data_IF_701719545598
#
_entry.id   IF_701719545598
#
_cell.length_a   1.000
_cell.length_b   1.000
_cell.length_c   1.000
_cell.angle_alpha   90.00
_cell.angle_beta   90.00
_cell.angle_gamma   90.00
#
_symmetry.space_group_name_H-M   'P 1'
#
loop_
_entity.id
_entity.type
_entity.pdbx_description
1 polymer ?
#
# COMPACT_ATOMS: atom_id res chain seq x y z
N UNK A 1 56.52 6.41 -35.66
CA UNK A 1 55.42 6.32 -34.72
C UNK A 1 54.61 7.11 -34.06
N UNK A 2 53.82 7.64 -34.32
CA UNK A 2 52.98 8.54 -33.71
C UNK A 2 51.45 7.83 -33.33
N UNK A 3 51.36 7.94 -31.85
CA UNK A 3 50.14 6.99 -31.64
C UNK A 3 49.20 8.05 -31.57
N UNK A 4 48.45 7.69 -32.07
CA UNK A 4 46.43 7.95 -32.04
C UNK A 4 46.30 7.35 -30.71
N UNK A 5 45.94 8.43 -29.81
CA UNK A 5 45.16 8.66 -28.65
C UNK A 5 43.67 9.74 -28.25
N UNK A 6 43.04 9.99 -28.67
CA UNK A 6 42.24 10.85 -28.47
C UNK A 6 40.88 10.37 -28.72
N UNK A 7 39.76 10.10 -28.37
CA UNK A 7 38.41 9.75 -28.59
C UNK A 7 37.58 10.48 -29.12
N UNK A 8 37.49 11.06 -30.59
CA UNK A 8 36.32 12.32 -31.34
C UNK A 8 35.02 12.49 -30.88
N UNK A 9 34.77 10.84 -30.92
CA UNK A 9 33.29 10.65 -30.95
C UNK A 9 32.61 10.86 -29.74
N UNK A 10 33.56 9.99 -28.58
CA UNK A 10 32.95 10.84 -27.15
C UNK A 10 33.10 11.86 -26.84
N UNK A 11 33.42 12.93 -27.59
CA UNK A 11 33.20 14.31 -27.41
C UNK A 11 32.08 14.76 -27.92
N UNK A 12 31.70 14.46 -29.17
CA UNK A 12 30.38 14.72 -30.13
C UNK A 12 29.41 13.94 -29.90
N UNK A 13 29.33 12.99 -28.68
CA UNK A 13 28.47 12.50 -28.28
C UNK A 13 27.78 13.55 -26.77
N UNK A 14 29.15 14.06 -26.23
CA UNK A 14 28.51 15.46 -25.02
C UNK A 14 28.03 16.39 -25.37
N UNK A 15 28.84 16.56 -26.54
CA UNK A 15 27.77 18.04 -27.14
C UNK A 15 26.36 17.89 -27.82
N UNK A 16 26.16 16.73 -28.34
CA UNK A 16 24.57 16.35 -28.34
C UNK A 16 23.89 15.94 -27.32
N UNK A 17 24.19 15.50 -26.30
CA UNK A 17 23.94 15.21 -25.02
C UNK A 17 23.38 16.92 -24.23
N UNK A 18 24.07 17.75 -24.91
CA UNK A 18 23.85 19.15 -24.07
C UNK A 18 23.00 20.15 -24.77
N UNK A 19 22.52 19.22 -26.04
CA UNK A 19 21.39 20.44 -26.96
C UNK A 19 20.00 19.77 -26.80
N UNK A 20 20.31 18.47 -26.35
CA UNK A 20 18.51 17.73 -25.91
C UNK A 20 18.46 18.13 -24.44
N UNK A 21 18.62 19.19 -24.14
CA UNK A 21 18.48 19.41 -22.52
C UNK A 21 17.83 20.29 -22.57
N UNK A 22 16.94 20.18 -23.28
CA UNK A 22 15.28 21.26 -23.08
C UNK A 22 14.28 20.82 -21.71
N UNK A 23 14.43 22.32 -20.82
CA UNK A 23 14.49 22.52 -19.66
C UNK A 23 13.14 21.99 -18.96
N UNK A 24 13.26 20.93 -18.31
CA UNK A 24 12.20 20.00 -17.83
C UNK A 24 12.51 21.01 -16.21
N UNK A 25 12.19 22.19 -16.25
CA UNK A 25 11.87 22.98 -14.92
C UNK A 25 11.69 22.16 -13.42
N UNK A 26 12.23 22.16 -12.63
CA UNK A 26 11.83 21.43 -11.29
C UNK A 26 10.46 22.35 -10.77
N UNK A 27 9.56 21.28 -11.37
CA UNK A 27 8.42 21.59 -10.47
C UNK A 27 8.78 21.96 -8.87
N UNK A 28 8.83 22.50 -8.58
CA UNK A 28 8.92 23.04 -6.78
C UNK A 28 7.54 22.88 -6.66
N UNK A 29 7.15 21.57 -6.17
CA UNK A 29 6.14 21.39 -5.64
C UNK A 29 6.10 22.27 -4.16
N UNK A 30 6.61 23.13 -3.85
CA UNK A 30 5.96 23.80 -2.75
C UNK A 30 4.79 23.50 -2.61
N UNK A 31 4.16 22.47 -1.85
CA UNK A 31 2.68 22.30 -1.15
C UNK A 31 3.40 22.68 0.08
N UNK A 32 2.45 23.98 0.91
CA UNK A 32 2.67 23.78 2.05
C UNK A 32 2.16 22.65 2.89
N UNK A 33 3.35 21.70 4.10
CA UNK A 33 2.91 20.98 4.58
C UNK A 33 2.05 21.44 5.50
N UNK A 34 0.45 21.54 5.47
CA UNK A 34 -0.46 21.98 6.52
C UNK A 34 -0.49 20.71 7.19
N UNK A 35 0.49 21.03 8.35
CA UNK A 35 0.12 20.10 9.30
C UNK A 35 -0.87 20.20 10.27
N UNK A 36 -2.12 19.84 9.76
CA UNK A 36 -3.46 20.37 10.45
C UNK A 36 -3.53 18.84 11.00
N UNK A 37 -2.65 19.33 13.06
CA UNK A 37 -3.00 19.18 13.92
C UNK A 37 -4.41 18.71 14.34
N UNK A 38 -5.06 18.12 13.53
CA UNK A 38 -6.55 17.56 13.86
C UNK A 38 -6.60 16.60 15.07
N UNK A 39 -6.84 16.88 16.18
CA UNK A 39 -6.96 16.31 17.23
C UNK A 39 -8.21 14.91 16.35
N UNK A 40 -7.93 13.69 16.39
CA UNK A 40 -9.07 12.44 15.71
C UNK A 40 -9.80 12.37 17.54
N UNK A 41 -11.27 12.59 16.97
CA UNK A 41 -12.21 12.04 17.84
C UNK A 41 -12.04 10.63 17.63
N UNK A 42 -11.88 10.28 19.06
CA UNK A 42 -11.94 8.86 18.95
C UNK A 42 -13.33 8.26 18.83
N UNK A 43 -13.54 7.50 17.46
CA UNK A 43 -14.65 7.41 16.70
C UNK A 43 -15.27 6.00 17.60
N UNK A 44 -16.49 6.15 18.15
CA UNK A 44 -16.84 4.94 18.82
C UNK A 44 -17.07 3.88 18.13
N UNK A 45 -16.33 2.59 18.13
CA UNK A 45 -16.67 1.60 17.40
C UNK A 45 -17.62 0.93 17.83
N UNK A 46 -18.16 0.36 17.05
CA UNK A 46 -19.57 -1.10 16.87
C UNK A 46 -18.65 -2.08 18.38
N UNK A 47 -19.34 -2.93 18.91
CA UNK A 47 -18.44 -4.64 19.07
C UNK A 47 -18.59 -5.50 18.14
N UNK A 48 -19.26 -5.37 17.29
CA UNK A 48 -18.93 -6.35 15.87
C UNK A 48 -18.48 -6.05 14.71
N UNK A 49 -17.98 -4.27 14.75
CA UNK A 49 -17.21 -4.53 13.77
C UNK A 49 -15.52 -4.63 14.59
N UNK A 50 -15.61 -4.81 15.71
CA UNK A 50 -14.18 -4.92 16.38
C UNK A 50 -13.97 -6.92 16.63
N UNK A 51 -15.49 -7.46 16.29
CA UNK A 51 -14.88 -8.50 16.21
C UNK A 51 -14.66 -8.88 15.01
N UNK A 52 -14.94 -8.69 13.86
CA UNK A 52 -14.94 -8.26 12.60
C UNK A 52 -13.25 -8.50 12.31
N UNK A 53 -12.75 -7.38 12.56
CA UNK A 53 -11.55 -7.13 12.64
C UNK A 53 -10.79 -8.29 13.09
N UNK A 54 -11.17 -8.27 14.61
CA UNK A 54 -10.01 -9.52 14.71
C UNK A 54 -10.75 -11.60 14.51
N UNK A 55 -11.77 -11.40 14.09
CA UNK A 55 -11.88 -12.56 12.83
C UNK A 55 -11.08 -12.91 11.96
N UNK A 56 -10.60 -11.88 11.55
CA UNK A 56 -10.12 -11.43 10.00
C UNK A 56 -8.47 -11.99 10.51
N UNK A 57 -7.90 -11.13 11.87
CA UNK A 57 -6.36 -11.33 11.83
C UNK A 57 -6.70 -12.68 12.57
N UNK A 58 -7.44 -13.83 13.19
CA UNK A 58 -7.46 -15.15 13.69
C UNK A 58 -7.06 -15.77 12.30
N UNK A 59 -8.26 -15.51 11.18
CA UNK A 59 -8.09 -16.58 10.07
C UNK A 59 -6.51 -16.26 9.38
N UNK A 60 -6.44 -15.00 9.31
CA UNK A 60 -5.04 -14.86 8.71
C UNK A 60 -3.86 -15.38 9.05
N UNK A 61 -3.84 -15.22 10.59
CA UNK A 61 -2.94 -16.20 11.05
C UNK A 61 -2.71 -17.87 11.04
N UNK A 62 -4.16 -18.42 11.26
CA UNK A 62 -4.47 -19.88 11.01
C UNK A 62 -4.19 -20.04 9.59
N UNK A 63 -4.07 -19.27 8.26
CA UNK A 63 -3.08 -19.38 7.04
C UNK A 63 -2.05 -19.27 7.23
N UNK A 64 -1.39 -19.40 8.67
CA UNK A 64 0.55 -19.13 8.56
C UNK A 64 1.25 -17.62 8.33
N UNK A 65 0.08 -16.87 7.84
CA UNK A 65 0.27 -15.61 8.06
C UNK A 65 1.08 -14.67 9.13
N UNK A 66 1.85 -14.73 9.56
CA UNK A 66 2.26 -13.38 11.17
C UNK A 66 2.10 -12.37 10.81
N UNK A 67 2.73 -11.79 9.49
CA UNK A 67 2.56 -10.21 9.48
C UNK A 67 1.54 -10.11 8.47
N UNK A 68 1.04 -9.38 8.57
CA UNK A 68 -0.58 -8.47 7.69
C UNK A 68 0.16 -7.89 6.27
N UNK A 69 1.30 -6.99 6.67
CA UNK A 69 2.07 -6.89 4.78
C UNK A 69 2.15 -7.45 4.68
N UNK A 70 2.50 -8.41 4.61
CA UNK A 70 2.65 -10.11 3.26
C UNK A 70 1.36 -10.01 2.63
N UNK A 71 0.67 -10.63 3.43
CA UNK A 71 -0.93 -11.47 3.38
C UNK A 71 -1.86 -10.07 2.24
N UNK A 72 -1.09 -8.93 2.65
CA UNK A 72 -1.96 -7.75 1.51
C UNK A 72 -1.16 -7.46 0.82
N UNK A 73 0.28 -8.00 0.71
CA UNK A 73 0.90 -7.62 -0.71
C UNK A 73 0.12 -8.87 -1.72
N UNK A 74 0.70 -9.90 -0.85
CA UNK A 74 0.31 -11.42 -2.29
C UNK A 74 -1.67 -11.21 -2.66
N UNK A 75 -2.39 -10.38 -1.71
CA UNK A 75 -3.83 -10.41 -2.15
C UNK A 75 -3.84 -8.94 -2.44
N UNK A 76 -3.12 -8.52 -2.91
CA UNK A 76 -3.42 -7.04 -3.90
C UNK A 76 -4.26 -6.16 -2.71
N UNK A 77 -4.29 -6.08 -1.40
CA UNK A 77 -4.97 -5.35 -0.79
C UNK A 77 -4.24 -4.31 -0.59
N UNK A 78 -4.59 -2.92 -0.15
CA UNK A 78 -3.71 -2.12 0.65
C UNK A 78 -3.14 -2.09 2.07
N UNK A 79 -1.81 -2.30 2.17
CA UNK A 79 -1.61 -1.93 3.64
C UNK A 79 -1.99 -1.90 4.68
N UNK A 80 -2.56 -0.25 4.25
CA UNK A 80 -2.99 0.26 4.67
C UNK A 80 -4.74 0.21 5.33
N UNK A 81 -5.31 -0.27 4.34
CA UNK A 81 -6.95 -0.41 4.11
C UNK A 81 -6.67 -1.97 5.35
N UNK A 82 -5.89 -2.78 4.57
CA UNK A 82 -5.92 -4.17 5.93
C UNK A 82 -5.90 -4.00 6.92
N UNK A 83 -4.63 -2.89 7.72
CA UNK A 83 -4.28 -2.94 8.75
C UNK A 83 -5.38 -2.28 9.58
N UNK A 84 -6.28 -1.58 8.89
CA UNK A 84 -7.75 -0.78 9.21
C UNK A 84 -8.67 -1.90 9.72
N UNK A 85 -8.57 -2.52 8.77
CA UNK A 85 -9.52 -3.46 8.85
C UNK A 85 -9.26 -4.59 10.33
N UNK A 86 -8.35 -5.24 10.70
CA UNK A 86 -7.54 -6.00 11.53
C UNK A 86 -7.76 -4.79 12.83
N UNK A 87 -7.58 -4.22 12.55
CA UNK A 87 -8.37 -2.54 13.61
C UNK A 87 -9.77 -2.32 14.30
N UNK A 88 -10.54 -2.72 13.86
CA UNK A 88 -12.19 -3.56 13.90
C UNK A 88 -12.51 -1.37 12.78
N UNK A 89 -11.91 -1.01 12.06
CA UNK A 89 -12.31 -0.09 11.16
C UNK A 89 -13.64 -0.60 10.55
N UNK A 90 -14.38 0.32 9.72
CA UNK A 90 -15.59 0.44 9.58
C UNK A 90 -15.33 0.02 7.71
N UNK A 91 -15.88 -0.90 7.06
CA UNK A 91 -15.45 -1.32 5.77
C UNK A 91 -16.47 -1.51 4.62
N UNK A 92 -16.11 -1.21 3.88
CA UNK A 92 -17.26 -1.76 2.35
C UNK A 92 -17.10 -3.38 2.76
N UNK A 93 -18.74 -3.23 2.00
CA UNK A 93 -19.40 -4.80 2.13
C UNK A 93 -18.17 -5.66 0.82
N UNK A 94 -18.25 -4.92 -0.10
CA UNK A 94 -17.26 -5.26 -1.19
C UNK A 94 -15.46 -5.59 -1.13
N UNK A 95 -15.20 -5.07 -0.05
CA UNK A 95 -13.85 -5.05 0.33
C UNK A 95 -14.04 -5.90 1.32
N UNK A 96 -15.06 -6.27 1.97
CA UNK A 96 -15.21 -7.49 2.52
C UNK A 96 -14.89 -8.68 2.34
N UNK A 97 -16.02 -9.05 1.14
CA UNK A 97 -16.06 -10.06 0.14
C UNK A 97 -14.60 -10.42 -0.57
N UNK A 98 -13.71 -9.20 -1.06
CA UNK A 98 -12.40 -9.40 -1.51
C UNK A 98 -11.61 -10.56 -0.24
N UNK A 99 -12.02 -9.96 1.32
CA UNK A 99 -10.81 -10.63 2.36
C UNK A 99 -11.17 -11.91 2.36
N UNK A 100 -12.46 -12.36 2.44
CA UNK A 100 -12.92 -13.65 2.59
C UNK A 100 -12.39 -14.17 1.10
N UNK A 101 -12.48 -14.26 0.21
CA UNK A 101 -12.22 -15.01 -0.92
C UNK A 101 -10.89 -15.05 -0.92
N UNK A 102 -10.09 -14.07 -0.33
CA UNK A 102 -8.38 -13.69 -0.05
C UNK A 102 -8.40 -14.98 0.83
N UNK A 103 -8.70 -15.10 2.03
CA UNK A 103 -8.82 -16.52 3.23
C UNK A 103 -9.10 -17.11 2.93
N UNK A 104 -9.52 -17.42 1.58
CA UNK A 104 -10.46 -18.62 0.99
C UNK A 104 -11.24 -19.77 1.76
N UNK A 105 -12.62 -18.73 2.00
CA UNK A 105 -13.40 -19.31 2.48
C UNK A 105 -14.56 -18.85 2.07
N UNK A 106 -15.78 -18.81 2.09
CA UNK A 106 -17.29 -18.71 1.94
C UNK A 106 -17.66 -17.62 2.71
N UNK A 107 -18.92 -16.88 2.83
CA UNK A 107 -19.46 -15.76 3.09
C UNK A 107 -20.03 -16.53 4.48
N UNK A 108 -20.28 -18.06 4.48
CA UNK A 108 -21.67 -18.78 5.37
C UNK A 108 -20.26 -19.18 6.42
N UNK A 109 -19.03 -19.46 6.16
CA UNK A 109 -18.06 -20.52 6.85
C UNK A 109 -18.00 -19.38 7.73
N UNK A 110 -17.24 -17.77 7.04
CA UNK A 110 -17.14 -16.86 7.74
C UNK A 110 -17.79 -16.46 9.06
N UNK A 111 -19.22 -15.88 8.71
CA UNK A 111 -19.73 -16.09 9.45
C UNK A 111 -20.41 -16.93 10.63
N UNK A 112 -19.94 -17.97 10.36
CA UNK A 112 -20.83 -19.36 11.44
C UNK A 112 -19.68 -18.98 12.85
N UNK A 113 -18.66 -18.50 13.00
CA UNK A 113 -18.06 -18.52 14.44
C UNK A 113 -17.52 -16.77 14.73
N UNK A 114 -17.75 -16.66 15.96
CA UNK A 114 -16.63 -15.19 16.00
C UNK A 114 -17.71 -14.30 16.66
N UNK A 115 -18.96 -14.13 16.73
CA UNK A 115 -20.01 -13.18 16.28
C UNK A 115 -20.88 -13.36 17.93
N UNK A 116 -20.88 -13.81 18.46
CA UNK A 116 -21.72 -13.88 20.12
C UNK A 116 -22.08 -12.84 20.87
#
# INVERSE_FOLDING_TARGET
MYLLKGNFIRDALRDLCRMVKKKVTPVKTSRPAKKVAGAKKAKKKSKEIVQLGKRIKFLRNKKGYSNYEYFAYEHEISRSQFGRYENGEDMRFSSLIRVIKALDMTLEEFFSKGFD
#
